data_IF_738331972123
#
_entry.id   IF_738331972123
#
_cell.length_a   1.000
_cell.length_b   1.000
_cell.length_c   1.000
_cell.angle_alpha   90.00
_cell.angle_beta   90.00
_cell.angle_gamma   90.00
#
_symmetry.space_group_name_H-M   'P 1'
#
loop_
_entity.id
_entity.type
_entity.pdbx_description
1 polymer ?
#
# COMPACT_ATOMS: atom_id res chain seq x y z
N UNK A 1 10.17 -29.24 1.74
CA UNK A 1 9.57 -28.30 1.36
C UNK A 1 10.22 -26.94 1.58
N UNK A 2 11.29 -26.91 1.10
CA UNK A 2 12.27 -25.34 1.19
C UNK A 2 11.32 -24.31 0.88
N UNK A 3 11.20 -23.59 2.14
CA UNK A 3 10.57 -21.95 2.41
C UNK A 3 11.24 -21.31 1.54
N UNK A 4 11.53 -21.21 0.22
CA UNK A 4 12.30 -20.23 -0.86
C UNK A 4 11.10 -18.87 -0.54
N UNK A 5 11.67 -17.51 0.16
CA UNK A 5 11.07 -16.55 0.23
C UNK A 5 11.19 -15.71 -1.07
N UNK A 6 9.84 -15.73 -1.68
CA UNK A 6 9.37 -15.85 -2.83
C UNK A 6 9.10 -14.01 -2.92
N UNK A 7 9.53 -13.38 -4.21
CA UNK A 7 8.96 -12.30 -4.66
C UNK A 7 8.12 -11.96 -4.36
N UNK A 8 7.10 -12.77 -4.05
CA UNK A 8 5.91 -12.49 -3.88
C UNK A 8 5.85 -11.53 -2.25
N UNK A 9 6.18 -12.64 -1.34
CA UNK A 9 6.59 -12.86 0.26
C UNK A 9 7.43 -11.44 0.71
N UNK A 10 8.35 -11.24 -0.21
CA UNK A 10 9.04 -9.83 0.04
C UNK A 10 8.63 -8.25 -0.02
N UNK A 11 7.54 -8.51 -1.14
CA UNK A 11 6.81 -7.24 -1.56
C UNK A 11 5.79 -6.96 -0.22
N UNK A 12 4.56 -7.96 -0.04
CA UNK A 12 3.77 -8.22 1.15
C UNK A 12 4.37 -7.62 2.31
N UNK A 13 5.54 -8.16 3.31
CA UNK A 13 6.39 -7.39 3.93
C UNK A 13 6.79 -6.45 4.07
N UNK A 14 7.07 -5.67 2.71
CA UNK A 14 7.67 -4.21 2.56
C UNK A 14 5.80 -3.18 2.80
N UNK A 15 5.07 -3.73 2.32
CA UNK A 15 3.98 -2.97 2.84
C UNK A 15 2.99 -3.08 4.09
N UNK A 16 3.28 -4.21 4.56
CA UNK A 16 3.73 -4.49 6.18
C UNK A 16 4.05 -3.10 6.98
N UNK A 17 5.29 -3.10 6.90
CA UNK A 17 6.44 -2.32 7.07
C UNK A 17 6.06 -0.88 7.12
N UNK A 18 5.40 -0.52 5.60
CA UNK A 18 5.27 0.93 4.99
C UNK A 18 4.04 1.42 5.57
N UNK A 19 2.69 0.39 6.32
CA UNK A 19 1.73 0.26 6.31
C UNK A 19 1.98 0.74 7.88
N UNK A 20 2.82 -0.22 8.84
CA UNK A 20 3.14 0.24 10.42
C UNK A 20 3.82 1.43 10.43
N UNK A 21 4.73 1.95 9.78
CA UNK A 21 5.51 3.04 9.15
C UNK A 21 4.92 4.04 9.11
N UNK A 22 3.62 4.49 8.37
CA UNK A 22 2.69 5.40 8.18
C UNK A 22 1.47 5.80 9.04
N UNK A 23 1.63 4.73 10.44
CA UNK A 23 0.42 4.90 11.55
C UNK A 23 1.10 5.54 12.37
N UNK A 24 2.72 5.14 12.84
CA UNK A 24 3.45 5.89 13.65
C UNK A 24 4.46 6.97 13.58
N UNK A 25 4.19 7.61 11.84
CA UNK A 25 4.92 8.85 11.46
C UNK A 25 4.05 9.77 11.64
N UNK A 26 4.71 10.67 12.34
CA UNK A 26 4.18 12.55 12.69
C UNK A 26 4.39 13.25 11.86
N UNK A 27 5.28 12.40 10.66
CA UNK A 27 5.62 13.85 9.26
C UNK A 27 4.30 13.55 7.98
N UNK A 28 3.83 14.01 7.40
CA UNK A 28 3.09 13.49 6.28
C UNK A 28 3.81 12.61 5.09
N UNK A 29 2.98 11.51 5.25
CA UNK A 29 3.86 10.39 4.22
C UNK A 29 3.21 10.96 3.15
N UNK A 30 4.53 10.53 2.07
CA UNK A 30 4.20 11.06 0.81
C UNK A 30 3.99 9.72 -0.16
N UNK A 31 3.43 9.99 -1.09
CA UNK A 31 2.76 9.03 -2.52
C UNK A 31 4.17 8.43 -2.65
N UNK A 32 4.25 7.43 -2.75
CA UNK A 32 5.42 6.80 -3.87
C UNK A 32 5.99 7.34 -5.18
N UNK A 33 5.23 8.06 -5.76
CA UNK A 33 5.76 9.12 -7.07
C UNK A 33 5.46 10.68 -6.76
N UNK A 34 5.62 10.91 -5.37
CA UNK A 34 4.83 12.40 -5.06
C UNK A 34 6.37 13.41 -4.62
N UNK A 35 6.20 14.78 -4.99
CA UNK A 35 7.19 15.51 -4.26
C UNK A 35 6.94 15.42 -2.83
N UNK A 36 7.63 15.99 -1.70
CA UNK A 36 8.01 15.78 -0.62
C UNK A 36 6.38 16.71 0.02
N UNK A 37 5.41 16.61 0.96
CA UNK A 37 4.57 16.98 1.05
C UNK A 37 4.97 17.65 2.51
N UNK A 38 4.88 19.02 2.63
CA UNK A 38 4.95 20.08 4.31
C UNK A 38 4.20 19.72 5.17
N UNK A 39 4.36 19.61 6.20
CA UNK A 39 3.05 19.47 7.03
C UNK A 39 2.18 20.74 6.98
N UNK A 40 2.76 21.52 6.67
CA UNK A 40 1.79 22.86 6.91
C UNK A 40 0.71 22.94 5.54
N UNK A 41 0.92 21.91 4.53
CA UNK A 41 -0.02 21.56 4.05
C UNK A 41 -1.13 20.67 4.36
N UNK A 42 -1.01 20.06 5.06
CA UNK A 42 -2.25 19.40 5.51
C UNK A 42 -2.85 19.30 7.31
N UNK A 43 -4.35 20.18 6.65
CA UNK A 43 -5.25 20.58 8.15
C UNK A 43 -4.92 19.38 9.08
N UNK A 44 -4.81 17.75 9.15
CA UNK A 44 -4.51 16.88 10.22
C UNK A 44 -3.49 15.48 9.61
N UNK A 45 -2.20 15.84 9.82
CA UNK A 45 -1.21 14.95 9.62
C UNK A 45 -1.37 13.72 10.07
N UNK A 46 -2.01 13.62 11.04
CA UNK A 46 -2.14 11.85 12.24
C UNK A 46 -3.52 11.28 11.02
N UNK A 47 -4.84 12.03 11.13
CA UNK A 47 -5.46 11.43 10.02
C UNK A 47 -5.43 11.23 8.50
N UNK A 48 -4.61 12.12 7.93
CA UNK A 48 -4.13 11.80 6.51
C UNK A 48 -3.11 10.40 6.81
N UNK A 49 -2.43 10.63 8.17
CA UNK A 49 -1.41 9.08 8.02
C UNK A 49 -2.45 7.93 8.15
N UNK A 50 -3.02 7.49 9.22
CA UNK A 50 -4.04 6.87 9.09
C UNK A 50 -4.70 6.29 7.83
N UNK A 51 -5.31 7.01 6.69
CA UNK A 51 -6.04 6.79 5.78
C UNK A 51 -4.78 6.21 4.86
N UNK A 52 -3.92 7.14 4.32
CA UNK A 52 -2.26 6.53 3.73
C UNK A 52 -2.24 4.84 4.56
N UNK A 53 -1.90 4.86 5.51
CA UNK A 53 -1.50 3.07 6.25
C UNK A 53 -2.23 2.12 6.03
N UNK A 54 -3.50 2.84 5.96
CA UNK A 54 -4.90 1.71 5.60
C UNK A 54 -4.62 1.04 3.93
N UNK A 55 -4.82 1.90 3.22
CA UNK A 55 -3.90 2.01 1.93
C UNK A 55 -2.96 0.80 1.92
N UNK A 56 -1.86 0.96 2.52
CA UNK A 56 -0.56 0.13 2.45
C UNK A 56 -0.92 -1.35 2.85
N UNK A 57 -1.88 -1.24 4.46
CA UNK A 57 -2.34 -2.07 4.89
C UNK A 57 -3.24 -3.13 4.09
N UNK A 58 -4.31 -2.76 3.35
CA UNK A 58 -5.09 -3.43 2.34
C UNK A 58 -4.26 -3.79 1.09
N UNK A 59 -2.80 -3.17 0.58
CA UNK A 59 -1.70 -3.98 -0.50
C UNK A 59 -1.14 -5.18 0.54
N UNK A 60 -0.79 -4.77 1.25
CA UNK A 60 0.06 -5.75 2.09
C UNK A 60 -0.75 -7.22 2.18
N UNK A 61 -1.86 -6.90 2.96
CA UNK A 61 -3.23 -8.08 2.56
C UNK A 61 -3.35 -8.95 1.89
N UNK A 62 -3.59 -7.86 1.09
CA UNK A 62 -3.65 -8.33 -1.09
C UNK A 62 -2.58 -9.29 -1.33
N UNK A 63 -1.12 -9.14 -1.06
CA UNK A 63 -0.26 -10.02 -1.51
C UNK A 63 0.31 -10.63 -0.52
N UNK A 64 -0.19 -10.94 1.04
CA UNK A 64 -0.13 -12.11 1.47
C UNK A 64 -1.35 -13.12 1.18
N UNK A 65 -1.88 -13.06 0.23
CA UNK A 65 -3.09 -14.01 0.19
C UNK A 65 -2.31 -14.01 -1.70
N UNK A 66 -1.63 -13.53 -2.04
CA UNK A 66 -0.73 -14.18 -3.44
C UNK A 66 0.22 -14.95 -3.27
N UNK A 67 1.18 -14.14 -1.82
CA UNK A 67 2.46 -15.36 -1.12
C UNK A 67 1.24 -16.83 -0.46
N UNK A 68 0.48 -16.75 -0.39
CA UNK A 68 -0.42 -18.28 0.09
C UNK A 68 -0.68 -18.94 -1.27
N UNK A 69 -1.31 -18.04 -2.38
CA UNK A 69 -1.54 -19.12 -3.93
C UNK A 69 0.50 -19.85 -4.17
N UNK A 70 0.79 -19.04 -3.73
CA UNK A 70 2.34 -19.27 -4.76
C UNK A 70 2.68 -20.55 -3.30
N UNK A 71 3.12 -20.24 -2.37
CA UNK A 71 3.01 -21.32 -1.44
C UNK A 71 2.85 -22.74 -1.52
N UNK A 72 1.41 -22.78 -1.95
CA UNK A 72 0.65 -23.91 -2.39
C UNK A 72 0.22 -23.99 -4.01
N UNK A 73 0.94 -23.64 -4.53
CA UNK A 73 1.60 -24.24 -6.06
C UNK A 73 0.36 -23.75 -7.34
N UNK A 74 0.12 -22.53 -6.93
CA UNK A 74 -1.41 -22.13 -7.30
C UNK A 74 -0.95 -20.67 -8.43
N UNK A 75 0.09 -21.09 -9.14
CA UNK A 75 0.78 -20.46 -10.09
C UNK A 75 -0.31 -19.34 -10.82
N UNK A 76 -1.50 -19.88 -11.44
CA UNK A 76 -2.15 -19.05 -11.74
C UNK A 76 -3.41 -18.57 -11.51
N UNK A 77 -3.35 -18.35 -10.35
CA UNK A 77 -3.88 -17.34 -9.49
C UNK A 77 -2.93 -16.27 -9.06
N UNK A 78 -1.52 -16.65 -8.68
CA UNK A 78 -0.70 -15.43 -8.85
C UNK A 78 -0.64 -14.93 -10.19
N UNK A 79 -0.29 -15.29 -11.15
CA UNK A 79 -0.76 -14.64 -12.09
C UNK A 79 -1.92 -13.35 -12.39
N UNK A 80 -3.27 -14.43 -12.02
CA UNK A 80 -4.87 -13.61 -11.83
C UNK A 80 -4.52 -12.11 -11.29
N UNK A 81 -3.94 -12.54 -9.74
CA UNK A 81 -3.74 -11.38 -8.88
C UNK A 81 -2.52 -10.02 -9.57
N UNK A 82 -1.62 -10.40 -10.11
CA UNK A 82 -0.57 -9.32 -10.62
C UNK A 82 -1.91 -8.58 -11.92
N UNK A 83 -2.24 -9.40 -12.44
CA UNK A 83 -3.75 -8.40 -13.61
C UNK A 83 -4.14 -7.75 -13.23
N UNK A 84 -5.23 -8.20 -11.71
CA UNK A 84 -5.99 -7.66 -11.22
C UNK A 84 -5.30 -6.43 -10.54
N UNK A 85 -3.53 -6.49 -10.28
CA UNK A 85 -2.99 -5.53 -9.49
C UNK A 85 -2.86 -4.22 -10.48
N UNK A 86 -2.45 -4.49 -11.72
CA UNK A 86 -2.08 -3.55 -12.54
C UNK A 86 -3.20 -3.12 -13.24
N UNK A 87 -4.59 -3.40 -13.36
CA UNK A 87 -5.04 -3.42 -14.39
C UNK A 87 -6.44 -2.41 -13.19
N UNK A 88 -6.51 -2.85 -12.21
CA UNK A 88 -7.61 -2.30 -11.17
C UNK A 88 -7.08 -1.57 -9.87
N UNK A 89 -6.75 -2.12 -9.24
CA UNK A 89 -6.07 -1.88 -8.11
C UNK A 89 -5.05 -0.91 -7.71
N UNK A 90 -4.53 -0.50 -9.05
CA UNK A 90 -3.08 0.48 -8.78
C UNK A 90 -4.02 1.54 -9.27
N UNK A 91 -4.48 1.76 -10.50
CA UNK A 91 -5.46 2.37 -10.44
C UNK A 91 -6.61 3.10 -9.32
N UNK A 92 -7.39 2.57 -8.36
CA UNK A 92 -8.17 2.33 -7.21
C UNK A 92 -7.27 3.14 -6.31
N UNK A 93 -6.17 2.89 -5.90
CA UNK A 93 -5.01 3.27 -5.46
C UNK A 93 -4.63 4.82 -5.77
N UNK A 94 -4.26 5.24 -6.90
CA UNK A 94 -4.16 6.37 -7.20
C UNK A 94 -5.26 7.14 -7.32
N UNK A 95 -6.22 7.20 -7.46
CA UNK A 95 -7.70 7.66 -6.91
C UNK A 95 -7.96 7.92 -5.42
N UNK A 96 -7.88 6.92 -4.80
CA UNK A 96 -8.21 6.88 -3.30
C UNK A 96 -7.05 7.64 -2.37
N UNK A 97 -5.46 7.91 -3.01
CA UNK A 97 -4.45 8.79 -2.44
C UNK A 97 -4.97 10.41 -3.03
N UNK A 98 -5.51 10.58 -4.21
CA UNK A 98 -5.90 12.03 -5.03
C UNK A 98 -7.51 12.54 -3.69
N UNK A 99 -7.94 11.73 -3.62
CA UNK A 99 -8.87 11.85 -2.81
C UNK A 99 -8.51 12.29 -1.38
N UNK A 100 -7.93 11.37 -0.65
CA UNK A 100 -7.51 11.74 0.61
C UNK A 100 -6.51 12.88 0.54
N UNK A 101 -5.57 12.97 -0.41
CA UNK A 101 -4.89 14.51 -0.44
C UNK A 101 -5.96 15.71 -0.44
N UNK A 102 -6.90 15.80 -2.03
CA UNK A 102 -7.84 17.13 -1.43
C UNK A 102 -8.48 17.17 -0.17
N UNK A 103 -8.67 16.09 0.67
CA UNK A 103 -9.54 16.37 1.65
C UNK A 103 -9.21 16.72 2.75
N UNK A 104 -7.40 16.37 3.18
CA UNK A 104 -6.42 16.74 3.67
C UNK A 104 -6.13 17.70 3.50
N UNK A 105 -6.13 18.31 2.53
CA UNK A 105 -5.16 19.71 1.97
C UNK A 105 -5.66 20.93 2.48
N UNK A 106 -4.70 21.77 2.59
CA UNK A 106 -4.79 22.95 3.99
C UNK A 106 -5.24 23.76 2.77
N UNK A 107 -5.91 24.77 2.91
CA UNK A 107 -5.95 25.89 1.88
C UNK A 107 -5.48 27.13 2.20
#
# INVERSE_FOLDING_TARGET
MESHLSGVWIVAIAFYGLAIYTFITSKPMNFWAGHKISSHRIKNVKKYNICLGIMWLFLAIYFSIGSYYEYTNHINMVYMMYQLFIKYILLCMIIYYAVVWYYFKAR
#
